data_IF_409322410479
#
_entry.id   IF_409322410479
#
_cell.length_a   1.000
_cell.length_b   1.000
_cell.length_c   1.000
_cell.angle_alpha   90.00
_cell.angle_beta   90.00
_cell.angle_gamma   90.00
#
_symmetry.space_group_name_H-M   'P 1'
#
loop_
_entity.id
_entity.type
_entity.pdbx_description
1 polymer ?
#
# COMPACT_ATOMS: atom_id res chain seq x y z
N UNK A 1 -37.71 -7.08 -8.67
CA UNK A 1 -36.40 -7.50 -8.35
C UNK A 1 -35.35 -6.98 -9.53
N UNK A 2 -34.35 -6.20 -8.90
CA UNK A 2 -33.37 -6.00 -10.26
C UNK A 2 -32.60 -7.22 -9.76
N UNK A 3 -32.26 -7.85 -11.29
CA UNK A 3 -31.11 -8.92 -10.88
C UNK A 3 -29.84 -8.18 -11.28
N UNK A 4 -28.78 -8.16 -9.79
CA UNK A 4 -27.98 -7.28 -9.98
C UNK A 4 -27.08 -8.21 -11.18
N UNK A 5 -26.16 -7.30 -11.99
CA UNK A 5 -25.27 -7.71 -13.21
C UNK A 5 -24.05 -8.04 -12.30
N UNK A 6 -23.83 -9.37 -12.56
CA UNK A 6 -22.19 -10.18 -12.03
C UNK A 6 -21.52 -9.60 -13.55
N UNK A 7 -20.09 -9.04 -12.60
CA UNK A 7 -18.90 -8.58 -13.04
C UNK A 7 -18.22 -10.38 -13.15
N UNK A 8 -17.14 -10.58 -14.37
CA UNK A 8 -16.44 -11.81 -13.87
C UNK A 8 -15.08 -11.20 -14.39
N UNK A 9 -15.24 -9.97 -14.83
CA UNK A 9 -13.74 -9.17 -15.09
C UNK A 9 -13.64 -8.18 -15.16
N UNK A 10 -12.16 -7.52 -15.10
CA UNK A 10 -11.99 -6.17 -15.50
C UNK A 10 -10.97 -5.85 -16.58
N UNK A 11 -11.34 -4.83 -17.15
CA UNK A 11 -10.38 -4.07 -18.36
C UNK A 11 -9.49 -3.00 -17.90
N UNK A 12 -8.12 -3.17 -18.12
CA UNK A 12 -7.45 -1.54 -17.81
C UNK A 12 -8.92 -0.01 -17.82
N UNK A 13 -9.46 -0.09 -19.07
CA UNK A 13 -10.15 1.22 -18.93
C UNK A 13 -11.25 0.95 -17.90
N UNK A 14 -11.96 -0.27 -17.64
CA UNK A 14 -13.00 -0.28 -16.44
C UNK A 14 -12.40 0.30 -15.32
N UNK A 15 -11.33 -0.31 -14.85
CA UNK A 15 -10.69 -0.12 -13.52
C UNK A 15 -10.52 2.01 -13.89
N UNK A 16 -9.85 2.38 -14.69
CA UNK A 16 -9.66 3.68 -15.00
C UNK A 16 -10.72 4.41 -15.03
N UNK A 17 -12.23 3.58 -15.18
CA UNK A 17 -13.39 4.63 -15.15
C UNK A 17 -13.68 4.80 -13.86
N UNK A 18 -13.92 3.86 -13.35
CA UNK A 18 -13.87 3.38 -11.85
C UNK A 18 -13.03 4.38 -10.70
N UNK A 19 -12.03 4.00 -11.17
CA UNK A 19 -10.74 5.21 -9.94
C UNK A 19 -11.06 6.97 -10.54
N UNK A 20 -11.26 7.27 -11.59
CA UNK A 20 -11.94 8.10 -11.76
C UNK A 20 -13.39 8.92 -11.77
N UNK A 21 -14.50 8.03 -11.90
CA UNK A 21 -15.47 8.56 -10.97
C UNK A 21 -15.38 8.60 -9.13
N UNK A 22 -14.47 8.21 -8.86
CA UNK A 22 -13.87 8.26 -7.49
C UNK A 22 -12.90 9.61 -7.23
N UNK A 23 -13.10 10.32 -7.85
CA UNK A 23 -12.02 11.92 -8.29
C UNK A 23 -10.81 11.30 -8.34
N UNK A 24 -9.82 9.94 -8.40
CA UNK A 24 -8.51 9.83 -8.52
C UNK A 24 -8.22 10.03 -9.91
N UNK A 25 -6.81 11.23 -10.33
CA UNK A 25 -6.37 11.11 -11.19
C UNK A 25 -5.40 9.67 -12.23
N UNK A 26 -5.95 9.36 -13.19
CA UNK A 26 -4.98 8.41 -13.62
C UNK A 26 -3.71 8.17 -14.62
N UNK A 27 -3.08 7.40 -14.55
CA UNK A 27 -1.77 7.37 -15.92
C UNK A 27 -1.77 6.10 -15.96
N UNK A 28 -2.14 5.85 -17.07
CA UNK A 28 -1.54 4.12 -17.89
C UNK A 28 -0.16 4.39 -17.86
N UNK A 29 0.56 3.05 -17.18
CA UNK A 29 1.81 2.96 -17.99
C UNK A 29 2.11 1.62 -18.46
N UNK A 30 2.93 0.90 -19.16
CA UNK A 30 3.23 0.20 -19.96
C UNK A 30 4.74 -0.01 -19.38
N UNK A 31 5.24 -1.32 -18.50
CA UNK A 31 6.68 -1.68 -18.76
C UNK A 31 6.91 -3.10 -18.92
N UNK A 32 7.51 -3.56 -19.99
CA UNK A 32 8.29 -4.63 -20.17
C UNK A 32 6.66 -5.21 -20.22
N UNK A 33 5.87 -4.46 -21.57
CA UNK A 33 4.85 -5.34 -21.69
C UNK A 33 3.40 -5.66 -20.75
N UNK A 34 3.82 -4.99 -19.84
CA UNK A 34 2.81 -5.11 -18.11
C UNK A 34 2.53 -3.92 -18.11
N UNK A 35 1.09 -3.90 -18.09
CA UNK A 35 0.31 -2.51 -18.06
C UNK A 35 -0.32 -2.16 -16.73
N UNK A 36 0.16 -0.99 -16.42
CA UNK A 36 -0.54 -1.06 -14.76
C UNK A 36 -0.88 0.93 -14.51
N UNK A 37 -1.73 0.77 -14.06
CA UNK A 37 -2.60 2.37 -13.78
C UNK A 37 -1.72 2.92 -12.31
N UNK A 38 -1.32 4.14 -12.43
CA UNK A 38 -0.97 4.76 -11.76
C UNK A 38 -1.60 6.33 -10.97
N UNK A 39 -1.72 6.07 -9.60
CA UNK A 39 -2.69 6.85 -9.23
C UNK A 39 -2.27 7.29 -7.98
N UNK A 40 -2.85 8.35 -7.25
CA UNK A 40 -3.01 9.15 -5.64
C UNK A 40 -3.55 9.12 -4.71
N UNK A 41 -3.50 8.71 -3.25
CA UNK A 41 -4.74 8.86 -2.45
C UNK A 41 -3.80 10.05 -1.47
N UNK A 42 -4.33 10.83 -1.20
CA UNK A 42 -3.52 11.77 -0.31
C UNK A 42 -2.30 12.11 -0.51
N UNK A 43 -1.95 12.40 -1.67
CA UNK A 43 -0.32 12.91 -1.93
C UNK A 43 0.64 11.42 -2.08
N UNK A 44 -0.02 10.22 -1.59
CA UNK A 44 0.26 8.59 -1.48
C UNK A 44 0.09 8.27 -3.00
N UNK A 45 1.25 7.81 -3.70
CA UNK A 45 1.14 7.27 -5.04
C UNK A 45 1.51 5.42 -4.60
N UNK A 46 0.30 4.94 -5.65
CA UNK A 46 0.01 3.68 -5.83
C UNK A 46 -0.42 3.12 -7.66
N UNK A 47 -0.03 2.05 -7.28
CA UNK A 47 -0.37 1.44 -8.40
C UNK A 47 -1.64 0.22 -8.50
N UNK A 48 -1.88 0.36 -9.62
CA UNK A 48 -3.09 -0.74 -10.41
C UNK A 48 -2.49 -1.59 -11.40
N UNK A 49 -2.69 -3.04 -10.73
CA UNK A 49 -1.39 -3.71 -11.26
C UNK A 49 -2.27 -5.18 -11.30
N UNK A 50 -2.45 -5.68 -12.93
CA UNK A 50 -3.61 -6.81 -13.15
C UNK A 50 -2.89 -7.70 -13.29
N UNK A 51 -3.74 -9.10 -12.98
CA UNK A 51 -3.55 -10.29 -12.38
C UNK A 51 -3.70 -11.18 -13.24
N UNK A 52 -4.28 -12.22 -13.22
CA UNK A 52 -5.11 -13.51 -13.79
C UNK A 52 -5.59 -12.98 -15.21
N UNK A 53 -5.35 -13.61 -16.16
CA UNK A 53 -6.05 -12.98 -17.51
C UNK A 53 -7.84 -13.78 -17.79
N UNK A 54 -8.24 -13.40 -17.84
CA UNK A 54 -9.84 -13.63 -18.26
C UNK A 54 -9.95 -14.60 -19.43
N UNK A 55 -11.26 -14.86 -19.73
CA UNK A 55 -11.42 -15.62 -20.68
C UNK A 55 -11.37 -14.37 -22.36
N UNK A 56 -12.02 -13.39 -21.79
CA UNK A 56 -11.69 -12.16 -22.75
C UNK A 56 -10.43 -11.41 -23.22
N UNK A 57 -9.83 -11.39 -24.13
CA UNK A 57 -8.44 -10.45 -24.56
C UNK A 57 -8.62 -9.38 -23.81
N UNK A 58 -7.38 -9.36 -22.82
CA UNK A 58 -7.14 -7.67 -22.52
C UNK A 58 -8.07 -7.49 -20.76
N UNK A 59 -8.61 -8.43 -20.48
CA UNK A 59 -9.57 -8.76 -19.61
C UNK A 59 -9.00 -9.56 -18.58
N UNK A 60 -8.96 -9.17 -17.12
CA UNK A 60 -8.02 -10.00 -15.80
C UNK A 60 -9.42 -10.40 -14.88
N UNK A 61 -9.32 -11.44 -14.23
CA UNK A 61 -10.28 -11.76 -12.82
C UNK A 61 -9.76 -10.90 -11.74
N UNK A 62 -8.73 -11.00 -11.75
CA UNK A 62 -8.16 -9.59 -10.19
C UNK A 62 -6.89 -8.98 -10.62
N UNK A 63 -6.72 -8.22 -9.62
CA UNK A 63 -5.58 -7.29 -9.69
C UNK A 63 -5.68 -7.25 -8.23
N UNK A 64 -3.99 -6.41 -8.56
CA UNK A 64 -3.61 -5.87 -7.21
C UNK A 64 -3.56 -3.99 -6.96
N UNK A 65 -3.88 -3.49 -5.52
CA UNK A 65 -3.83 -2.18 -5.59
C UNK A 65 -2.20 -2.53 -4.84
N UNK A 66 -1.06 -1.58 -5.35
CA UNK A 66 0.10 -1.33 -4.66
C UNK A 66 0.75 -0.25 -4.33
N UNK A 67 1.21 0.17 -3.00
CA UNK A 67 1.87 1.65 -2.73
C UNK A 67 3.46 1.40 -2.11
N UNK A 68 4.62 1.27 -3.08
CA UNK A 68 5.87 1.35 -2.95
C UNK A 68 6.22 2.50 -1.96
N UNK A 69 6.74 2.33 -0.68
CA UNK A 69 7.37 3.54 -0.09
C UNK A 69 9.04 3.00 -0.24
N UNK A 70 10.13 4.08 -0.74
CA UNK A 70 11.47 3.99 -0.58
C UNK A 70 11.69 3.88 1.18
N UNK A 71 12.39 3.16 1.65
CA UNK A 71 13.34 3.41 3.33
C UNK A 71 14.18 3.99 2.49
N UNK A 72 14.35 4.95 3.51
CA UNK A 72 15.67 5.91 4.27
C UNK A 72 15.93 5.13 5.73
N UNK A 73 17.43 5.07 5.60
CA UNK A 73 18.03 4.35 6.70
C UNK A 73 16.76 3.02 7.16
N UNK A 74 17.09 2.20 7.94
CA UNK A 74 17.02 1.23 8.52
C UNK A 74 15.24 0.93 9.21
N UNK A 75 14.88 0.11 8.67
CA UNK A 75 13.30 -0.13 9.56
C UNK A 75 13.16 -1.11 10.56
N UNK A 76 12.92 -1.12 11.64
CA UNK A 76 12.64 -1.86 12.61
C UNK A 76 12.36 -2.77 12.58
N UNK A 77 12.55 -3.78 13.11
CA UNK A 77 12.74 -5.48 12.88
C UNK A 77 11.10 -6.07 13.14
N UNK A 78 10.71 -6.80 12.57
CA UNK A 78 9.48 -6.99 12.80
C UNK A 78 8.02 -6.50 12.20
N UNK A 79 8.25 -4.97 11.72
CA UNK A 79 7.38 -4.15 11.13
C UNK A 79 6.68 -4.57 10.38
N UNK A 80 7.00 -5.42 9.56
CA UNK A 80 6.03 -6.00 7.94
C UNK A 80 5.06 -7.31 9.09
N UNK A 81 5.92 -7.78 9.75
CA UNK A 81 4.91 -8.92 10.77
C UNK A 81 3.79 -8.31 11.29
N UNK A 82 4.10 -7.84 11.97
CA UNK A 82 3.15 -7.35 13.26
C UNK A 82 2.16 -6.46 12.21
N UNK A 83 1.99 -5.75 11.32
CA UNK A 83 1.18 -5.35 10.01
C UNK A 83 0.51 -6.52 9.57
N UNK A 84 1.28 -7.33 8.84
CA UNK A 84 0.48 -8.73 8.67
C UNK A 84 -0.32 -9.75 9.67
N UNK A 85 0.00 -9.57 10.42
CA UNK A 85 -0.66 -10.07 11.87
C UNK A 85 -2.31 -8.94 12.11
N UNK A 86 -1.65 -8.19 12.11
CA UNK A 86 -3.15 -7.15 12.59
C UNK A 86 -4.36 -6.85 11.85
N UNK A 87 -3.61 -7.18 10.01
CA UNK A 87 -4.77 -6.55 9.13
C UNK A 87 -4.74 -8.12 8.54
N UNK A 88 -6.16 -8.23 8.03
CA UNK A 88 -7.11 -9.11 7.08
C UNK A 88 -6.43 -8.92 5.25
N UNK A 89 -6.48 -7.59 4.95
CA UNK A 89 -6.63 -7.07 3.64
C UNK A 89 -5.32 -6.48 3.04
N UNK A 90 -4.08 -6.17 3.69
CA UNK A 90 -3.37 -5.64 3.23
C UNK A 90 -2.11 -6.68 3.57
N UNK A 91 -1.01 -6.64 2.64
CA UNK A 91 0.01 -7.18 3.16
C UNK A 91 1.46 -6.30 2.81
N UNK A 92 2.09 -6.43 3.67
CA UNK A 92 3.27 -5.75 3.64
C UNK A 92 4.41 -6.64 3.47
N UNK A 93 5.40 -6.27 2.45
CA UNK A 93 6.71 -6.68 2.60
C UNK A 93 7.92 -5.63 2.35
N UNK A 94 8.92 -6.23 2.31
CA UNK A 94 10.39 -5.42 2.18
C UNK A 94 10.62 -5.69 1.27
N UNK A 95 11.48 -4.77 -0.31
CA UNK A 95 11.65 -5.61 -1.51
C UNK A 95 13.15 -5.16 -1.70
N UNK A 96 14.04 -5.54 -1.09
CA UNK A 96 15.25 -4.00 -1.44
C UNK A 96 15.28 -3.08 -0.98
N UNK A 97 15.37 -1.62 -1.33
CA UNK A 97 14.99 -0.48 -0.52
C UNK A 97 13.59 0.05 -0.43
N UNK A 98 12.63 -1.10 -0.91
CA UNK A 98 11.10 -0.59 -0.78
C UNK A 98 10.45 -1.20 0.20
N UNK A 99 9.34 -0.58 0.81
CA UNK A 99 8.41 -1.24 1.65
C UNK A 99 7.00 -1.06 0.87
N UNK A 100 6.55 -2.34 0.48
CA UNK A 100 5.12 -2.69 -0.74
C UNK A 100 4.13 -3.24 0.22
N UNK A 101 3.27 -2.09 0.75
CA UNK A 101 1.70 -2.37 0.83
C UNK A 101 1.25 -2.46 0.15
N UNK A 102 0.16 -4.00 0.00
CA UNK A 102 -0.66 -4.53 -1.59
C UNK A 102 -1.58 -4.87 -0.49
N UNK A 103 -3.35 -5.06 -1.69
CA UNK A 103 -4.05 -5.39 -1.88
C UNK A 103 -5.34 -6.21 -2.71
N UNK A 104 -4.68 -7.25 -2.66
CA UNK A 104 -5.56 -8.22 -3.71
C UNK A 104 -7.30 -8.20 -3.62
N UNK A 105 -7.70 -8.25 -5.28
CA UNK A 105 -8.83 -8.15 -5.14
C UNK A 105 -9.12 -8.80 -6.37
N UNK A 106 -9.94 -10.06 -5.87
CA UNK A 106 -10.83 -10.90 -7.13
C UNK A 106 -12.50 -10.38 -7.19
N UNK A 107 -12.57 -10.58 -8.73
CA UNK A 107 -13.27 -9.80 -9.18
C UNK A 107 -14.18 -11.03 -10.44
N UNK A 108 -14.40 -12.29 -9.96
CA UNK A 108 -15.29 -12.77 -10.82
C UNK A 108 -16.15 -13.32 -9.83
N UNK A 109 -17.41 -12.93 -10.60
CA UNK A 109 -18.67 -13.54 -10.13
C UNK A 109 -19.13 -12.43 -8.70
N UNK A 110 -18.75 -11.17 -8.87
CA UNK A 110 -18.95 -10.10 -7.80
C UNK A 110 -19.77 -8.79 -8.86
N UNK A 111 -20.84 -8.31 -7.87
CA UNK A 111 -21.51 -7.16 -8.22
C UNK A 111 -20.93 -6.04 -8.31
N UNK A 112 -21.16 -4.80 -9.06
CA UNK A 112 -20.56 -3.55 -9.51
C UNK A 112 -20.26 -3.12 -8.11
N UNK A 113 -20.44 -2.80 -6.75
CA UNK A 113 -20.85 -2.20 -5.93
C UNK A 113 -19.30 -2.62 -5.11
N UNK A 114 -19.08 -3.69 -5.25
CA UNK A 114 -17.96 -4.54 -5.07
C UNK A 114 -16.78 -3.58 -5.05
N UNK A 115 -16.40 -3.44 -6.56
CA UNK A 115 -14.95 -2.69 -6.75
C UNK A 115 -15.06 -1.23 -6.40
N UNK A 116 -16.43 -0.44 -6.29
CA UNK A 116 -16.06 0.66 -5.02
C UNK A 116 -15.52 0.59 -3.50
N UNK A 117 -16.44 -0.48 -3.26
CA UNK A 117 -16.13 -0.67 -1.53
C UNK A 117 -14.77 -1.10 -1.65
N UNK A 118 -14.06 -1.85 -2.63
CA UNK A 118 -12.40 -2.07 -2.66
C UNK A 118 -11.69 -0.95 -2.59
N UNK A 119 -12.03 -0.08 -3.51
CA UNK A 119 -11.33 0.82 -3.71
C UNK A 119 -11.17 1.76 -2.43
N UNK A 120 -12.87 2.21 -1.63
CA UNK A 120 -13.06 2.88 -0.37
C UNK A 120 -11.97 1.65 0.64
N UNK A 121 -12.07 0.63 0.93
CA UNK A 121 -11.24 -0.43 1.91
C UNK A 121 -9.60 0.25 1.84
N UNK A 122 -9.13 -0.12 0.16
CA UNK A 122 -7.82 0.28 0.27
C UNK A 122 -7.42 2.24 0.52
N UNK A 123 -8.38 2.76 0.21
CA UNK A 123 -8.04 4.24 0.86
C UNK A 123 -7.64 4.09 2.72
N UNK A 124 -8.90 3.43 3.17
CA UNK A 124 -9.15 3.53 4.55
C UNK A 124 -7.23 2.40 4.60
N UNK A 125 -7.15 1.33 4.47
CA UNK A 125 -6.04 1.20 4.57
C UNK A 125 -4.40 1.91 4.38
N UNK A 126 -4.71 3.08 3.08
CA UNK A 126 -3.35 3.35 2.93
C UNK A 126 -3.10 4.22 3.94
N UNK A 127 -5.00 5.15 4.43
CA UNK A 127 -4.52 5.82 5.93
C UNK A 127 -3.75 5.27 6.97
N UNK A 128 -4.08 4.17 7.40
CA UNK A 128 -3.71 3.25 8.41
C UNK A 128 -2.59 3.02 8.33
N UNK A 129 -1.89 2.77 7.13
CA UNK A 129 -0.21 2.37 6.70
C UNK A 129 0.23 3.77 7.06
N UNK A 130 -0.20 4.72 6.81
CA UNK A 130 0.77 5.93 7.21
C UNK A 130 0.46 6.41 8.65
N UNK A 131 -0.76 5.95 9.46
CA UNK A 131 -0.72 6.25 10.63
C UNK A 131 0.08 5.42 11.53
N UNK A 132 0.43 4.08 11.33
CA UNK A 132 1.17 2.86 11.58
C UNK A 132 3.02 3.40 11.26
N UNK A 133 3.36 3.97 9.94
CA UNK A 133 4.48 3.86 9.89
C UNK A 133 5.18 5.11 10.79
N UNK A 134 3.89 6.08 11.28
CA UNK A 134 4.51 7.41 11.95
C UNK A 134 4.64 7.13 13.21
N UNK A 135 4.01 5.81 13.48
CA UNK A 135 3.69 5.67 15.29
C UNK A 135 5.06 4.50 15.44
N UNK A 136 5.83 3.83 14.49
CA UNK A 136 6.75 3.33 14.80
C UNK A 136 8.42 3.53 14.83
N UNK A 137 7.87 4.89 13.41
CA UNK A 137 9.54 6.19 13.90
C UNK A 137 9.20 7.05 14.56
N UNK A 138 8.65 7.30 15.08
CA UNK A 138 8.22 7.53 16.34
C UNK A 138 9.02 7.14 17.92
N UNK A 139 8.12 5.68 17.88
CA UNK A 139 8.59 4.93 18.89
C UNK A 139 10.53 4.21 18.47
N UNK A 140 10.33 3.92 17.59
CA UNK A 140 11.93 4.01 17.17
C UNK A 140 13.02 5.02 17.69
N UNK A 141 12.75 6.23 17.60
CA UNK A 141 13.59 7.64 17.61
C UNK A 141 13.59 7.53 19.36
N UNK A 142 12.63 7.51 19.72
CA UNK A 142 12.39 7.19 21.22
C UNK A 142 13.77 5.83 21.72
N UNK A 143 13.05 4.91 21.21
CA UNK A 143 14.53 3.89 21.93
C UNK A 143 16.07 4.35 21.70
N UNK A 144 16.28 4.67 20.23
CA UNK A 144 17.56 5.50 20.05
C UNK A 144 17.75 6.35 20.89
N UNK A 145 17.00 7.67 21.27
CA UNK A 145 17.04 8.54 22.14
C UNK A 145 17.66 7.93 23.90
N UNK A 146 17.07 6.66 24.21
CA UNK A 146 17.20 6.39 25.75
C UNK A 146 18.56 5.81 25.38
N UNK A 147 19.36 4.85 24.33
CA UNK A 147 20.35 4.20 24.88
C UNK A 147 21.49 4.84 24.33
N UNK A 148 21.33 6.52 24.43
CA UNK A 148 22.63 6.56 23.62
C UNK A 148 23.44 7.51 25.16
N UNK A 149 24.79 6.95 25.12
CA UNK A 149 25.24 6.70 26.30
C UNK A 149 25.41 8.93 27.13
N UNK A 150 24.70 8.36 28.15
CA UNK A 150 25.19 9.21 28.79
C UNK A 150 26.15 10.14 28.93
N UNK A 151 26.83 11.59 28.79
CA UNK A 151 27.89 11.99 28.76
C UNK A 151 28.34 12.09 30.17
N UNK A 152 28.87 10.88 30.87
CA UNK A 152 29.59 11.63 32.26
C UNK A 152 30.13 12.31 32.09
N UNK A 153 29.83 13.77 32.34
CA UNK A 153 30.56 14.76 32.45
C UNK A 153 31.27 14.76 33.87
N UNK A 154 32.40 14.22 33.79
CA UNK A 154 33.65 13.73 34.94
C UNK A 154 34.33 15.41 35.18
N UNK A 155 33.49 16.35 35.74
CA UNK A 155 34.60 17.79 36.15
C UNK A 155 35.51 17.47 36.51
N UNK A 156 37.09 18.00 35.79
CA UNK A 156 38.38 17.85 35.90
C UNK A 156 38.20 18.69 37.04
N UNK A 157 38.64 18.49 38.09
CA UNK A 157 39.04 19.41 39.35
C UNK A 157 40.40 19.66 39.31
N UNK A 158 40.88 21.04 38.68
CA UNK A 158 41.98 20.56 38.73
C UNK A 158 43.19 21.10 39.94
N UNK A 159 44.10 19.81 40.29
CA UNK A 159 45.25 19.67 40.90
C UNK A 159 45.92 21.04 40.96
N UNK A 160 45.87 21.86 41.87
CA UNK A 160 46.63 23.02 42.49
C UNK A 160 48.65 22.09 42.50
#
# INVERSE_FOLDING_TARGET
MHMSELMNSVTPQSLTELLQEAGYRVNQSEQNGIVQLLSASQGIGFAVRFGNPAAEQGAYVDFTYSCALRVQGELPEGLAQVWNASRRFARLSVQGEFLLMEMDVVVAGVGALHLRSQLELWDRLLQEFIVYLREYSHTAAQLQAQDAPGVDTREEAPAL
#
